data_IF_421846903480
#
_entry.id   IF_421846903480
#
_cell.length_a   1.000
_cell.length_b   1.000
_cell.length_c   1.000
_cell.angle_alpha   90.00
_cell.angle_beta   90.00
_cell.angle_gamma   90.00
#
_symmetry.space_group_name_H-M   'P 1'
#
loop_
_entity.id
_entity.type
_entity.pdbx_description
1 polymer ?
#
# COMPACT_ATOMS: atom_id res chain seq x y z
N UNK A 1 -32.89 -1.89 40.80
CA UNK A 1 -34.31 -1.50 40.73
C UNK A 1 -34.77 -1.94 39.46
N UNK A 2 -35.48 -3.12 39.27
CA UNK A 2 -35.77 -3.75 37.77
C UNK A 2 -37.55 -3.40 38.52
N UNK A 3 -37.91 -2.46 37.59
CA UNK A 3 -39.50 -2.06 36.74
C UNK A 3 -40.05 -2.30 35.59
N UNK A 4 -40.53 -3.23 35.54
CA UNK A 4 -41.78 -4.12 34.20
C UNK A 4 -41.62 -3.24 33.06
N UNK A 5 -41.31 -4.08 32.13
CA UNK A 5 -41.34 -3.98 30.79
C UNK A 5 -42.24 -4.32 29.93
N UNK A 6 -43.22 -5.32 31.05
CA UNK A 6 -44.37 -6.71 30.45
C UNK A 6 -45.79 -5.66 30.64
N UNK A 7 -45.94 -4.69 31.19
CA UNK A 7 -47.17 -3.82 30.99
C UNK A 7 -47.30 -3.17 30.04
N UNK A 8 -46.26 -2.25 29.22
CA UNK A 8 -46.60 -1.02 28.38
C UNK A 8 -46.76 -2.01 27.17
N UNK A 9 -46.65 -3.83 26.56
CA UNK A 9 -46.93 -4.49 25.68
C UNK A 9 -48.21 -5.08 25.48
N UNK A 10 -49.07 -4.97 26.36
CA UNK A 10 -50.41 -5.15 26.19
C UNK A 10 -51.52 -4.22 26.38
N UNK A 11 -51.66 -2.87 26.29
CA UNK A 11 -52.07 -1.98 26.04
C UNK A 11 -52.06 -1.46 24.56
N UNK A 12 -50.99 -2.19 23.94
CA UNK A 12 -50.43 -1.71 22.51
C UNK A 12 -51.30 -2.61 21.39
N UNK A 13 -51.85 -3.65 21.66
CA UNK A 13 -52.00 -4.37 21.03
C UNK A 13 -53.96 -4.49 21.29
N UNK A 14 -54.46 -3.96 21.99
CA UNK A 14 -56.09 -3.70 21.96
C UNK A 14 -56.55 -2.73 21.70
N UNK A 15 -55.57 -1.13 21.25
CA UNK A 15 -55.49 0.04 20.46
C UNK A 15 -56.32 -0.62 18.76
N UNK A 16 -55.46 -1.30 18.98
CA UNK A 16 -54.74 -1.44 16.80
C UNK A 16 -56.31 -2.51 16.65
N UNK A 17 -56.59 -3.26 17.90
CA UNK A 17 -58.29 -4.03 17.11
C UNK A 17 -59.35 -3.28 17.19
N UNK A 18 -59.28 -2.30 17.57
CA UNK A 18 -60.86 -1.49 17.61
C UNK A 18 -60.50 -0.35 16.61
N UNK A 19 -59.43 -0.67 15.82
CA UNK A 19 -59.46 0.61 14.41
C UNK A 19 -59.96 0.04 13.20
N UNK A 20 -60.33 -1.52 13.20
CA UNK A 20 -60.31 -1.91 11.85
C UNK A 20 -61.79 -2.35 11.81
N UNK A 21 -62.80 -1.84 12.71
CA UNK A 21 -64.30 -2.35 12.78
C UNK A 21 -65.30 -0.84 12.15
N UNK A 22 -64.48 -0.15 11.45
CA UNK A 22 -65.33 1.02 11.15
C UNK A 22 -65.75 1.42 9.14
N UNK A 23 -65.13 0.74 9.08
CA UNK A 23 -64.93 1.37 7.21
C UNK A 23 -66.00 -0.09 6.20
N UNK A 24 -67.26 -0.12 6.50
CA UNK A 24 -67.75 -0.61 6.04
C UNK A 24 -69.33 -0.10 5.72
N UNK A 25 -69.87 0.61 4.92
CA UNK A 25 -70.78 0.70 4.23
C UNK A 25 -70.78 1.90 3.81
N UNK A 26 -71.44 2.00 2.65
CA UNK A 26 -71.74 2.93 1.49
C UNK A 26 -71.57 2.16 0.10
N UNK A 27 -73.02 1.87 -0.23
CA UNK A 27 -73.31 1.21 -1.88
C UNK A 27 -73.50 2.99 -2.42
N UNK A 28 -73.91 2.92 -3.73
CA UNK A 28 -74.73 3.77 -4.36
C UNK A 28 -74.00 4.21 -6.00
N UNK A 29 -73.70 3.05 -6.88
CA UNK A 29 -73.91 3.57 -8.40
C UNK A 29 -75.35 4.77 -8.96
N UNK A 30 -74.44 5.93 -9.99
CA UNK A 30 -75.06 5.14 -10.90
C UNK A 30 -73.99 5.33 -12.62
N UNK A 31 -74.11 4.66 -13.31
CA UNK A 31 -73.53 4.81 -14.56
C UNK A 31 -73.41 5.92 -15.53
N UNK A 32 -72.81 6.29 -15.63
CA UNK A 32 -72.65 7.65 -17.24
C UNK A 32 -71.67 6.88 -18.14
N UNK A 33 -71.97 6.31 -18.98
CA UNK A 33 -71.33 5.99 -20.28
C UNK A 33 -70.18 7.36 -20.64
N UNK A 34 -69.00 7.09 -20.89
CA UNK A 34 -68.20 8.28 -21.87
C UNK A 34 -67.29 7.05 -22.35
N UNK A 35 -66.84 7.12 -23.71
CA UNK A 35 -65.76 6.20 -24.69
C UNK A 35 -64.50 6.67 -24.50
N UNK A 36 -64.06 5.51 -24.86
CA UNK A 36 -62.64 5.40 -24.57
C UNK A 36 -61.65 6.73 -25.10
N UNK A 37 -61.52 7.02 -24.51
CA UNK A 37 -60.17 7.94 -24.53
C UNK A 37 -58.89 7.13 -24.83
N UNK A 38 -58.24 7.15 -25.68
CA UNK A 38 -57.26 6.56 -25.97
C UNK A 38 -55.99 6.51 -25.40
N UNK A 39 -56.23 5.89 -24.37
CA UNK A 39 -54.51 5.86 -23.63
C UNK A 39 -53.42 5.92 -24.46
N UNK A 40 -52.92 7.44 -24.64
CA UNK A 40 -51.32 6.75 -25.83
C UNK A 40 -50.48 6.42 -24.47
N UNK A 41 -50.06 5.64 -24.89
CA UNK A 41 -49.22 5.10 -23.82
C UNK A 41 -47.51 6.05 -24.32
N UNK A 42 -47.31 7.16 -23.29
CA UNK A 42 -46.12 8.07 -23.65
C UNK A 42 -45.42 6.37 -22.76
N UNK A 43 -44.43 6.45 -23.91
CA UNK A 43 -43.21 5.44 -23.82
C UNK A 43 -41.65 5.76 -22.79
N UNK A 44 -41.50 5.78 -22.14
CA UNK A 44 -40.62 6.30 -21.01
C UNK A 44 -39.67 7.04 -21.56
N UNK A 45 -39.01 8.41 -21.92
CA UNK A 45 -37.85 8.65 -22.58
C UNK A 45 -37.91 8.89 -23.78
N UNK A 46 -39.14 8.99 -24.71
CA UNK A 46 -39.22 9.18 -25.67
C UNK A 46 -39.30 10.98 -26.13
N UNK A 47 -38.43 11.61 -27.04
CA UNK A 47 -38.34 13.16 -26.88
C UNK A 47 -38.88 13.48 -28.57
N UNK A 48 -39.60 14.34 -28.55
CA UNK A 48 -39.97 14.53 -30.22
C UNK A 48 -39.38 16.10 -30.26
N UNK A 49 -38.61 16.78 -31.54
CA UNK A 49 -38.73 17.68 -32.34
C UNK A 49 -39.10 17.95 -33.32
N UNK A 50 -39.51 19.07 -33.84
CA UNK A 50 -39.76 19.72 -35.10
C UNK A 50 -38.90 20.72 -35.71
N UNK A 51 -38.71 20.02 -37.28
CA UNK A 51 -37.70 20.89 -38.02
C UNK A 51 -36.79 21.87 -37.38
N UNK A 52 -37.69 22.50 -36.98
CA UNK A 52 -37.19 24.37 -36.39
C UNK A 52 -36.90 24.37 -35.11
N UNK A 53 -36.96 23.50 -34.03
CA UNK A 53 -36.52 22.98 -32.37
C UNK A 53 -35.00 22.31 -32.90
N UNK A 54 -34.98 21.28 -33.93
CA UNK A 54 -33.84 20.46 -34.20
C UNK A 54 -32.81 21.50 -34.35
N UNK A 55 -32.90 22.41 -35.78
CA UNK A 55 -32.37 23.14 -35.94
C UNK A 55 -31.42 24.26 -35.25
N UNK A 56 -32.43 24.94 -34.25
CA UNK A 56 -32.46 25.55 -32.61
C UNK A 56 -31.18 25.35 -31.88
N UNK A 57 -31.61 23.79 -31.49
CA UNK A 57 -30.52 23.18 -30.83
C UNK A 57 -29.54 22.52 -31.53
N UNK A 58 -29.32 22.90 -32.28
CA UNK A 58 -28.05 22.36 -33.22
C UNK A 58 -27.05 21.23 -33.11
N UNK A 59 -28.73 20.05 -32.90
CA UNK A 59 -28.77 18.60 -32.97
C UNK A 59 -27.22 18.46 -33.78
N UNK A 60 -26.51 17.56 -33.27
CA UNK A 60 -25.61 16.44 -34.83
C UNK A 60 -25.53 15.15 -33.59
N UNK A 61 -25.32 14.68 -34.90
CA UNK A 61 -25.31 12.66 -34.53
C UNK A 61 -24.09 12.45 -35.22
N UNK A 62 -24.22 11.51 -34.43
CA UNK A 62 -22.62 10.34 -34.54
C UNK A 62 -22.82 9.13 -34.25
N UNK A 63 -21.69 8.42 -34.19
CA UNK A 63 -21.91 6.50 -33.40
C UNK A 63 -21.05 6.60 -32.27
N UNK A 64 -20.96 5.44 -32.14
CA UNK A 64 -20.13 5.32 -30.72
C UNK A 64 -18.72 4.77 -32.04
N UNK A 65 -17.58 5.61 -30.95
CA UNK A 65 -16.07 5.72 -31.67
C UNK A 65 -15.32 4.53 -31.21
N UNK A 66 -14.29 3.59 -31.40
CA UNK A 66 -13.52 3.15 -30.57
C UNK A 66 -12.41 4.11 -30.57
N UNK A 67 -11.83 4.51 -29.37
CA UNK A 67 -10.75 4.99 -28.96
C UNK A 67 -9.91 4.56 -27.92
N UNK A 68 -8.82 4.54 -28.29
CA UNK A 68 -7.37 4.37 -27.40
C UNK A 68 -7.57 5.54 -26.27
N UNK A 69 -8.92 5.13 -25.00
CA UNK A 69 -8.33 5.72 -23.98
C UNK A 69 -6.97 5.22 -22.49
N UNK A 70 -6.48 5.75 -22.00
CA UNK A 70 -5.76 5.83 -21.03
C UNK A 70 -6.53 5.47 -19.45
N UNK A 71 -6.96 4.66 -19.09
CA UNK A 71 -7.49 4.35 -17.85
C UNK A 71 -6.21 5.10 -17.17
N UNK A 72 -6.37 5.67 -15.69
CA UNK A 72 -5.75 6.11 -14.53
C UNK A 72 -6.52 5.68 -13.08
N UNK A 73 -5.47 4.81 -12.44
CA UNK A 73 -5.94 4.00 -11.15
C UNK A 73 -5.91 5.06 -9.82
N UNK A 74 -6.49 5.93 -9.59
CA UNK A 74 -5.91 6.61 -8.30
C UNK A 74 -6.33 5.93 -7.31
N UNK A 75 -4.80 6.04 -6.25
CA UNK A 75 -4.22 5.54 -5.69
C UNK A 75 -3.43 6.17 -3.73
N UNK A 76 -3.29 6.22 -3.26
CA UNK A 76 -2.52 6.39 -1.95
C UNK A 76 -1.40 6.04 -1.86
N UNK A 77 -0.78 6.36 -1.13
CA UNK A 77 0.97 5.58 -0.85
C UNK A 77 1.90 6.28 0.19
N UNK A 78 3.11 6.00 0.72
CA UNK A 78 3.88 5.82 1.53
C UNK A 78 4.84 6.32 0.42
N UNK A 79 5.90 7.20 1.01
CA UNK A 79 7.26 6.56 0.58
C UNK A 79 7.92 5.92 1.87
N UNK A 80 8.98 4.62 1.20
CA UNK A 80 9.12 3.76 2.40
C UNK A 80 10.66 3.29 1.79
N UNK A 81 11.29 2.89 2.85
CA UNK A 81 12.53 1.80 2.33
C UNK A 81 12.01 0.42 1.93
N UNK A 82 13.17 0.10 1.52
CA UNK A 82 13.48 -1.13 1.20
C UNK A 82 14.01 -2.07 2.59
N UNK A 83 13.51 -3.13 3.41
CA UNK A 83 13.96 -3.58 4.52
C UNK A 83 16.05 -3.83 4.60
N UNK A 84 16.64 -3.35 2.98
CA UNK A 84 18.36 -3.24 3.36
C UNK A 84 18.57 -2.27 3.75
N UNK A 85 17.79 -1.54 3.44
CA UNK A 85 18.08 0.23 3.59
C UNK A 85 17.74 0.34 5.22
N UNK A 86 17.57 0.08 5.85
CA UNK A 86 16.73 0.13 7.08
C UNK A 86 17.51 -0.73 7.92
N UNK A 87 18.40 -0.38 8.38
CA UNK A 87 19.45 -1.43 9.64
C UNK A 87 19.27 -0.80 11.47
N UNK A 88 18.90 -2.40 12.26
CA UNK A 88 18.42 -1.71 13.71
C UNK A 88 20.45 -2.20 14.34
N UNK A 89 20.86 -1.43 14.89
CA UNK A 89 21.99 -1.71 15.59
C UNK A 89 22.02 -2.03 17.01
N UNK A 90 22.02 -3.04 17.27
CA UNK A 90 21.76 -3.79 18.76
C UNK A 90 23.45 -3.94 19.50
N UNK A 91 23.83 -4.28 20.31
CA UNK A 91 24.96 -4.90 21.15
C UNK A 91 24.76 -5.75 20.78
N UNK A 92 26.33 -6.38 20.79
CA UNK A 92 26.79 -8.56 20.71
C UNK A 92 26.79 -8.64 21.97
N UNK A 93 27.15 -7.71 22.71
CA UNK A 93 27.49 -8.33 23.91
C UNK A 93 26.46 -6.61 25.66
N UNK A 94 25.65 -7.90 26.15
CA UNK A 94 24.78 -6.41 27.05
C UNK A 94 25.79 -5.78 27.78
N UNK A 95 25.33 -4.46 27.97
CA UNK A 95 26.39 -3.52 29.18
C UNK A 95 26.02 -2.28 29.28
N UNK A 96 26.45 -1.40 29.81
CA UNK A 96 26.13 0.27 30.08
C UNK A 96 26.71 0.58 28.93
N UNK A 97 25.92 1.40 28.57
CA UNK A 97 26.68 3.18 27.47
C UNK A 97 27.60 3.46 27.88
N UNK A 98 28.63 3.64 27.55
CA UNK A 98 29.52 5.01 28.07
C UNK A 98 29.62 6.26 27.64
N UNK A 99 29.44 5.97 26.31
CA UNK A 99 29.11 7.34 25.74
C UNK A 99 28.47 7.20 23.97
N UNK A 100 28.05 8.06 23.29
CA UNK A 100 27.08 7.97 22.40
C UNK A 100 27.28 10.11 21.76
N UNK A 101 27.66 9.70 21.00
CA UNK A 101 27.32 11.22 20.40
C UNK A 101 26.14 11.20 19.05
N UNK A 102 25.69 10.21 19.10
CA UNK A 102 24.47 10.51 17.96
C UNK A 102 23.14 11.18 18.30
N UNK A 103 22.59 11.48 17.56
CA UNK A 103 21.55 12.39 17.36
C UNK A 103 20.86 12.05 16.13
N UNK A 104 18.96 11.98 16.46
CA UNK A 104 18.31 11.75 15.19
C UNK A 104 18.29 12.75 13.97
N UNK A 105 18.51 12.40 12.96
CA UNK A 105 18.86 13.59 11.85
C UNK A 105 20.23 13.34 11.28
N UNK A 106 21.09 13.01 12.11
CA UNK A 106 22.74 13.02 12.03
C UNK A 106 23.20 12.17 10.90
N UNK A 107 24.06 12.53 9.64
CA UNK A 107 24.24 11.39 8.45
C UNK A 107 25.36 10.97 9.22
N UNK A 108 25.40 9.53 8.94
CA UNK A 108 26.61 8.64 9.07
C UNK A 108 27.31 7.98 8.17
N UNK A 109 28.33 7.32 8.02
CA UNK A 109 29.12 6.78 7.11
C UNK A 109 29.05 5.36 7.90
N UNK A 110 29.23 4.06 7.37
CA UNK A 110 29.72 2.78 7.45
C UNK A 110 31.00 3.13 7.97
N UNK A 111 30.81 2.31 9.04
CA UNK A 111 31.91 2.09 10.24
C UNK A 111 32.39 3.55 11.09
N UNK A 112 31.57 4.55 11.06
CA UNK A 112 31.56 5.64 12.10
C UNK A 112 31.09 4.82 13.47
N UNK A 113 31.61 5.14 14.27
CA UNK A 113 31.76 5.43 16.32
C UNK A 113 29.95 5.83 16.43
N UNK A 114 29.60 5.35 16.73
CA UNK A 114 28.10 5.29 17.42
C UNK A 114 27.84 5.17 18.95
N UNK A 115 28.25 4.24 18.94
CA UNK A 115 28.29 3.90 20.93
C UNK A 115 29.69 3.38 21.31
N UNK A 116 30.01 3.60 22.39
CA UNK A 116 31.06 3.23 23.65
C UNK A 116 30.37 2.61 24.25
N UNK A 117 30.60 1.23 24.76
CA UNK A 117 30.11 0.20 25.41
C UNK A 117 30.68 -0.01 26.58
N UNK A 118 30.59 -0.68 27.90
CA UNK A 118 31.08 -1.40 28.74
C UNK A 118 30.53 -2.57 29.80
N UNK A 119 31.07 -3.37 29.82
CA UNK A 119 31.06 -4.76 30.26
C UNK A 119 32.05 -4.94 31.08
N UNK A 120 32.14 -6.08 32.31
CA UNK A 120 32.89 -6.19 33.00
C UNK A 120 33.33 -7.86 32.70
N UNK A 121 32.48 -8.26 31.93
CA UNK A 121 32.39 -9.94 31.47
C UNK A 121 33.74 -9.50 30.04
N UNK A 122 33.51 -8.17 29.42
CA UNK A 122 34.26 -8.66 28.07
C UNK A 122 35.62 -8.33 28.64
N UNK A 123 35.96 -7.84 29.65
CA UNK A 123 37.66 -7.86 30.74
C UNK A 123 37.82 -9.45 30.75
N UNK A 124 36.50 -9.95 31.61
CA UNK A 124 37.14 -11.42 31.37
C UNK A 124 37.14 -12.00 30.19
N UNK A 125 36.69 -12.24 29.29
CA UNK A 125 36.80 -13.07 27.86
C UNK A 125 38.09 -12.23 27.18
N UNK A 126 38.96 -11.34 27.75
CA UNK A 126 39.91 -10.83 27.37
C UNK A 126 41.19 -11.91 27.97
N UNK A 127 40.66 -11.66 29.28
CA UNK A 127 41.60 -12.74 30.10
C UNK A 127 41.40 -13.86 29.73
N UNK A 128 40.48 -15.23 29.38
CA UNK A 128 40.67 -16.41 29.31
C UNK A 128 40.74 -16.44 28.19
N UNK A 129 41.25 -15.49 27.04
CA UNK A 129 41.74 -15.75 26.05
C UNK A 129 43.25 -16.26 25.83
N UNK A 130 43.96 -15.00 27.03
CA UNK A 130 45.21 -14.78 27.31
C UNK A 130 45.82 -16.06 28.13
N UNK A 131 44.64 -16.41 28.30
CA UNK A 131 45.28 -17.79 29.65
C UNK A 131 45.10 -19.00 28.31
N UNK A 132 43.57 -19.66 27.56
CA UNK A 132 43.81 -20.52 26.84
C UNK A 132 45.01 -19.91 25.42
N UNK A 133 45.87 -18.76 25.36
CA UNK A 133 46.51 -18.77 24.57
C UNK A 133 47.93 -19.42 25.54
N UNK A 134 48.13 -19.34 26.40
CA UNK A 134 49.10 -19.51 27.28
C UNK A 134 49.07 -21.08 27.28
N UNK A 135 47.99 -21.80 28.01
CA UNK A 135 48.18 -22.81 28.36
C UNK A 135 48.55 -24.04 26.47
N UNK A 136 48.08 -23.28 25.61
CA UNK A 136 47.94 -23.73 24.18
C UNK A 136 49.99 -23.64 23.98
N UNK A 137 50.03 -22.74 24.17
CA UNK A 137 51.60 -22.60 24.07
C UNK A 137 52.20 -23.83 24.83
N UNK A 138 52.43 -23.93 26.05
CA UNK A 138 52.63 -25.27 26.69
C UNK A 138 52.32 -26.68 26.49
N UNK A 139 51.05 -26.31 26.18
CA UNK A 139 50.74 -28.00 25.46
C UNK A 139 51.19 -28.32 24.36
N UNK A 140 51.44 -27.75 23.38
CA UNK A 140 52.05 -27.78 21.93
C UNK A 140 53.32 -28.73 22.01
N UNK A 141 54.01 -28.07 22.75
CA UNK A 141 55.41 -27.62 23.50
C UNK A 141 55.65 -29.29 24.07
N UNK A 142 54.75 -29.96 25.05
CA UNK A 142 53.86 -31.17 25.46
C UNK A 142 53.81 -32.11 24.10
N UNK A 143 53.27 -32.01 23.55
CA UNK A 143 52.69 -32.51 22.85
C UNK A 143 53.64 -33.05 21.81
N UNK A 144 54.60 -32.31 21.50
CA UNK A 144 56.04 -32.10 20.42
C UNK A 144 57.06 -33.07 20.81
N UNK A 145 57.24 -32.93 22.30
CA UNK A 145 58.01 -33.70 23.12
C UNK A 145 56.87 -35.57 23.45
N UNK A 146 56.17 -35.66 23.90
CA UNK A 146 55.65 -36.89 23.71
C UNK A 146 55.13 -37.21 22.19
N UNK A 147 55.20 -36.75 21.19
CA UNK A 147 55.37 -37.68 19.71
C UNK A 147 57.02 -37.48 19.45
N UNK A 148 57.74 -37.13 20.12
CA UNK A 148 59.46 -37.42 19.98
C UNK A 148 59.47 -38.62 20.64
N UNK A 149 59.10 -38.57 22.17
CA UNK A 149 59.50 -40.30 22.89
C UNK A 149 58.44 -41.29 22.71
N UNK A 150 57.48 -41.12 21.73
CA UNK A 150 57.04 -42.44 20.91
C UNK A 150 57.42 -42.73 19.60
N UNK A 151 58.03 -42.00 18.89
CA UNK A 151 59.33 -41.96 18.12
C UNK A 151 60.46 -43.47 17.99
N UNK A 152 61.03 -42.89 19.56
CA UNK A 152 61.76 -43.54 20.29
C UNK A 152 61.43 -44.96 21.17
N UNK A 153 59.68 -45.45 20.85
CA UNK A 153 59.18 -46.45 21.98
C UNK A 153 59.46 -46.03 23.16
N UNK A 154 59.72 -44.90 23.94
CA UNK A 154 59.96 -44.34 25.08
C UNK A 154 58.70 -44.48 25.82
N UNK A 155 57.55 -44.04 25.45
CA UNK A 155 56.56 -43.71 26.11
C UNK A 155 55.08 -44.82 25.59
N UNK A 156 54.36 -44.64 26.26
CA UNK A 156 52.95 -45.45 26.31
C UNK A 156 52.16 -44.23 25.14
N UNK A 157 51.33 -45.31 24.23
CA UNK A 157 50.76 -44.37 23.43
C UNK A 157 49.24 -43.93 24.33
N UNK A 158 48.58 -44.25 25.53
CA UNK A 158 48.07 -43.17 26.25
C UNK A 158 48.44 -42.13 26.59
N UNK A 159 49.61 -41.83 26.69
CA UNK A 159 50.69 -40.78 26.87
C UNK A 159 50.02 -39.66 26.13
N UNK A 160 50.77 -40.29 25.02
CA UNK A 160 50.78 -39.49 23.47
C UNK A 160 49.26 -38.93 23.48
N UNK A 161 48.16 -40.07 23.35
CA UNK A 161 46.70 -39.98 23.27
C UNK A 161 46.24 -38.79 24.19
N UNK A 162 46.81 -38.84 25.61
CA UNK A 162 46.38 -38.06 26.23
C UNK A 162 46.46 -36.51 26.28
N UNK A 163 48.02 -36.43 25.95
CA UNK A 163 48.79 -35.08 25.19
C UNK A 163 47.59 -34.12 23.81
N UNK A 164 47.62 -35.03 22.94
CA UNK A 164 47.07 -34.41 22.18
C UNK A 164 45.28 -34.12 22.04
N UNK A 165 44.50 -35.32 22.96
CA UNK A 165 43.64 -34.72 22.95
C UNK A 165 43.40 -33.48 24.38
N UNK A 166 44.34 -32.97 24.80
CA UNK A 166 44.23 -31.80 26.21
C UNK A 166 44.85 -30.69 24.77
N UNK A 167 45.72 -30.68 23.92
CA UNK A 167 45.96 -29.44 23.14
C UNK A 167 45.06 -29.37 22.38
N UNK A 168 44.46 -30.09 21.61
CA UNK A 168 42.91 -30.43 20.45
C UNK A 168 41.61 -29.39 21.56
N UNK A 169 42.15 -29.38 22.88
CA UNK A 169 40.67 -29.43 24.08
C UNK A 169 40.67 -28.01 24.04
N UNK A 170 42.11 -27.01 24.13
CA UNK A 170 41.88 -25.74 24.78
C UNK A 170 42.18 -24.86 23.55
N UNK A 171 42.89 -25.95 22.51
CA UNK A 171 42.64 -24.99 20.26
C UNK A 171 41.69 -24.61 20.57
N UNK A 172 40.12 -25.65 20.63
CA UNK A 172 39.14 -25.37 20.46
C UNK A 172 38.31 -24.68 21.50
N UNK A 173 38.73 -24.47 22.68
CA UNK A 173 38.57 -23.02 23.44
C UNK A 173 39.20 -21.92 22.80
N UNK A 174 40.63 -22.06 22.73
CA UNK A 174 40.79 -20.72 22.53
C UNK A 174 40.10 -19.97 21.12
N UNK A 175 39.77 -21.13 20.43
CA UNK A 175 39.66 -20.46 18.83
C UNK A 175 37.93 -19.88 18.89
N UNK A 176 37.46 -20.80 20.27
CA UNK A 176 35.67 -20.20 20.20
C UNK A 176 35.90 -18.84 21.10
N UNK A 177 36.88 -18.66 22.03
CA UNK A 177 37.13 -17.45 22.90
C UNK A 177 37.53 -16.38 21.77
N UNK A 178 38.59 -16.59 20.68
CA UNK A 178 38.62 -15.84 19.66
C UNK A 178 37.58 -15.36 18.83
N UNK A 179 36.88 -15.96 18.58
CA UNK A 179 35.80 -15.90 17.76
C UNK A 179 34.70 -15.03 18.27
N UNK A 180 34.04 -15.47 19.68
CA UNK A 180 33.56 -14.18 20.64
C UNK A 180 34.01 -12.87 20.89
N UNK A 181 35.49 -12.57 21.14
CA UNK A 181 35.90 -11.28 20.77
C UNK A 181 36.10 -10.83 19.44
N UNK A 182 36.18 -11.42 18.12
CA UNK A 182 36.12 -10.93 16.80
C UNK A 182 34.83 -9.93 16.86
N UNK A 183 33.79 -10.51 17.41
CA UNK A 183 32.16 -9.53 17.46
C UNK A 183 32.47 -8.27 17.94
N UNK A 184 33.39 -8.51 18.89
CA UNK A 184 33.55 -6.88 19.44
C UNK A 184 34.83 -6.34 19.15
N UNK A 185 35.46 -5.85 17.94
CA UNK A 185 36.10 -5.09 17.48
C UNK A 185 37.70 -5.13 18.02
N UNK A 186 37.97 -6.00 18.54
CA UNK A 186 39.07 -6.42 19.42
C UNK A 186 40.51 -6.45 18.87
N UNK A 187 41.67 -5.40 19.13
CA UNK A 187 42.60 -5.75 18.00
C UNK A 187 43.47 -7.03 19.20
N UNK A 188 43.80 -8.00 18.55
CA UNK A 188 44.27 -9.15 19.35
C UNK A 188 46.01 -9.20 19.13
N UNK A 189 46.22 -8.08 18.35
CA UNK A 189 47.85 -7.91 18.49
C UNK A 189 48.27 -6.79 19.56
N UNK A 190 47.19 -6.21 20.01
CA UNK A 190 47.66 -5.24 21.60
C UNK A 190 47.49 -6.05 22.74
N UNK A 191 46.45 -7.31 22.50
CA UNK A 191 45.78 -7.61 23.39
C UNK A 191 46.48 -9.07 24.02
N UNK A 192 47.23 -9.38 23.04
CA UNK A 192 48.77 -10.31 22.98
C UNK A 192 49.98 -9.34 23.61
N UNK A 193 49.93 -8.30 23.52
CA UNK A 193 51.32 -7.28 24.13
C UNK A 193 50.27 -7.40 25.86
N UNK A 194 49.31 -7.36 26.47
CA UNK A 194 48.71 -7.42 27.61
C UNK A 194 47.91 -5.95 27.15
N UNK A 195 47.48 -5.39 26.43
CA UNK A 195 46.93 -4.48 26.62
C UNK A 195 45.13 -5.07 26.36
N UNK A 196 44.54 -4.89 28.05
CA UNK A 196 43.07 -4.98 28.55
C UNK A 196 42.15 -4.12 28.39
N UNK A 197 41.45 -4.01 26.72
CA UNK A 197 40.23 -2.78 27.20
C UNK A 197 39.32 -2.84 28.34
N UNK A 198 38.60 -1.88 28.57
CA UNK A 198 37.81 -2.01 29.61
C UNK A 198 36.20 -1.56 28.71
N UNK A 199 36.17 -1.30 27.33
CA UNK A 199 35.18 -0.97 26.51
C UNK A 199 35.13 -1.42 24.89
N UNK A 200 34.21 -1.70 24.72
CA UNK A 200 34.26 -2.24 23.39
C UNK A 200 33.31 -1.17 22.71
N UNK A 201 33.10 -1.10 21.25
CA UNK A 201 32.99 0.07 20.32
C UNK A 201 31.92 -0.21 19.36
N UNK A 202 30.69 0.24 19.13
CA UNK A 202 29.36 -0.28 17.76
C UNK A 202 29.89 0.65 16.98
N UNK A 203 29.45 0.31 16.00
CA UNK A 203 29.71 0.62 14.70
C UNK A 203 28.72 0.91 13.57
N UNK A 204 28.62 2.25 12.96
CA UNK A 204 27.05 2.12 11.99
C UNK A 204 27.23 0.64 10.66
N UNK A 205 26.28 0.15 10.64
CA UNK A 205 26.49 -0.93 9.22
C UNK A 205 26.28 -0.66 7.70
N UNK A 206 25.76 0.16 7.72
CA UNK A 206 25.80 1.11 6.51
C UNK A 206 25.94 2.51 6.95
N UNK A 207 26.09 3.58 5.71
CA UNK A 207 26.10 4.72 5.81
C UNK A 207 24.67 5.36 5.24
N UNK A 208 24.02 6.36 5.80
CA UNK A 208 22.48 6.57 6.15
C UNK A 208 22.14 7.60 6.88
N UNK A 209 21.01 8.13 7.14
CA UNK A 209 21.17 9.18 8.52
C UNK A 209 20.00 8.34 9.81
N UNK A 210 20.71 8.58 10.91
CA UNK A 210 20.02 7.75 12.28
C UNK A 210 18.76 8.75 12.39
N UNK A 211 17.64 7.55 12.06
CA UNK A 211 16.06 7.89 12.33
C UNK A 211 15.85 7.62 13.71
N UNK A 212 16.36 7.33 14.44
CA UNK A 212 16.19 6.29 16.15
C UNK A 212 17.15 6.41 16.92
N UNK A 213 17.37 7.10 18.22
CA UNK A 213 18.47 6.78 19.28
C UNK A 213 17.42 6.32 20.23
N UNK A 214 17.45 4.90 20.35
CA UNK A 214 16.56 4.45 21.76
C UNK A 214 17.54 4.26 23.00
N UNK A 215 18.68 5.04 23.14
CA UNK A 215 19.31 4.85 24.31
C UNK A 215 20.25 6.43 24.87
N UNK A 216 20.50 6.32 25.96
CA UNK A 216 21.08 7.16 26.42
C UNK A 216 22.63 7.06 27.37
N UNK A 217 23.42 7.92 27.48
CA UNK A 217 24.73 7.92 28.34
C UNK A 217 24.43 7.20 29.44
N UNK A 218 24.91 6.09 30.12
CA UNK A 218 24.46 5.23 31.45
C UNK A 218 23.29 4.43 31.24
N UNK A 219 22.51 4.48 30.54
CA UNK A 219 21.74 3.45 30.16
C UNK A 219 22.47 1.71 30.31
N UNK A 220 21.83 1.06 30.65
CA UNK A 220 21.80 -0.63 30.51
C UNK A 220 21.24 -1.07 28.84
N UNK A 221 22.06 -1.72 28.33
CA UNK A 221 21.91 -2.24 27.23
C UNK A 221 21.50 -3.97 26.87
N UNK A 222 20.70 -4.59 26.73
CA UNK A 222 20.88 -5.93 26.53
C UNK A 222 20.81 -6.38 24.97
N UNK A 223 21.69 -7.43 24.83
CA UNK A 223 21.38 -7.74 23.81
C UNK A 223 20.10 -7.80 22.58
N UNK A 224 19.00 -7.99 22.66
CA UNK A 224 17.96 -7.51 22.13
C UNK A 224 17.49 -5.86 21.82
N UNK A 225 18.00 -5.25 22.26
CA UNK A 225 17.96 -3.91 22.54
C UNK A 225 18.03 -3.47 20.91
N UNK A 226 17.75 -2.08 20.44
CA UNK A 226 17.52 -2.04 19.33
C UNK A 226 17.94 -0.34 19.67
N UNK A 227 19.25 0.03 19.61
CA UNK A 227 19.75 1.11 20.12
C UNK A 227 19.70 2.25 19.01
N UNK A 228 19.82 2.36 18.30
CA UNK A 228 19.98 2.88 16.78
C UNK A 228 19.10 2.11 15.77
N UNK A 229 18.42 3.12 14.97
CA UNK A 229 17.88 2.93 13.98
C UNK A 229 19.16 3.65 12.72
N UNK A 230 19.24 2.80 11.46
CA UNK A 230 20.10 3.99 10.68
C UNK A 230 19.34 3.97 8.85
N UNK A 231 19.23 4.36 8.13
CA UNK A 231 18.26 4.57 7.08
C UNK A 231 18.94 5.06 6.21
N UNK A 232 19.38 4.21 4.97
CA UNK A 232 19.70 5.23 4.05
C UNK A 232 18.31 5.30 2.83
N UNK A 233 18.33 6.44 2.94
CA UNK A 233 17.15 7.04 2.51
C UNK A 233 17.62 7.90 0.58
N UNK A 234 18.71 7.07 0.17
CA UNK A 234 19.04 7.37 -1.35
C UNK A 234 18.35 6.38 -2.19
N UNK A 235 17.53 5.39 -1.96
CA UNK A 235 16.79 4.49 -2.50
C UNK A 235 15.69 4.23 -2.30
N UNK A 236 14.69 5.01 -1.86
CA UNK A 236 13.17 5.21 -1.57
C UNK A 236 12.73 4.33 -2.77
N UNK A 237 11.35 4.08 -2.26
CA UNK A 237 10.38 3.42 -2.94
C UNK A 237 9.24 3.73 -2.82
N UNK A 238 8.23 4.16 -3.39
CA UNK A 238 6.96 4.38 -3.53
C UNK A 238 5.81 3.37 -3.36
N UNK A 239 5.71 3.06 -2.12
CA UNK A 239 4.24 1.75 -1.74
C UNK A 239 2.92 2.61 -1.77
N UNK A 240 2.43 2.16 -2.63
CA UNK A 240 0.94 2.20 -2.98
C UNK A 240 0.32 1.08 -2.77
N UNK A 241 -1.03 1.68 -1.37
CA UNK A 241 -1.84 0.71 -1.48
C UNK A 241 -3.24 0.78 -2.25
N UNK A 242 -3.44 -0.15 -3.16
CA UNK A 242 -4.71 -0.76 -3.82
C UNK A 242 -5.94 -1.32 -3.87
N UNK A 243 -6.95 -1.01 -4.02
CA UNK A 243 -8.13 -2.26 -3.79
C UNK A 243 -7.91 -3.18 -4.35
N UNK A 244 -8.31 -4.48 -4.28
CA UNK A 244 -8.63 -5.58 -4.83
C UNK A 244 -9.15 -5.27 -6.29
N UNK A 245 -10.27 -4.86 -6.51
CA UNK A 245 -10.94 -4.90 -7.50
C UNK A 245 -10.30 -4.26 -8.09
N UNK A 246 -9.27 -3.01 -8.08
CA UNK A 246 -8.04 -2.57 -9.35
C UNK A 246 -6.77 -3.16 -9.94
N UNK A 247 -6.40 -4.58 -8.59
CA UNK A 247 -5.65 -4.78 -8.77
C UNK A 247 -5.66 -5.82 -10.42
N UNK A 248 -6.25 -6.25 -11.02
CA UNK A 248 -6.49 -6.88 -12.12
C UNK A 248 -6.06 -5.59 -13.46
N UNK A 249 -6.38 -4.80 -13.12
CA UNK A 249 -5.37 -3.75 -14.04
C UNK A 249 -4.30 -3.17 -14.40
N UNK A 250 -3.67 -3.81 -13.13
CA UNK A 250 -2.18 -3.79 -12.85
C UNK A 250 -1.52 -4.69 -13.66
N UNK A 251 -0.29 -4.16 -13.95
CA UNK A 251 0.83 -4.47 -15.23
C UNK A 251 2.20 -4.04 -14.20
N UNK A 252 2.98 -5.10 -14.24
CA UNK A 252 4.87 -4.44 -13.89
C UNK A 252 5.06 -3.37 -15.31
N UNK A 253 5.97 -2.47 -15.11
CA UNK A 253 6.28 -1.52 -15.69
C UNK A 253 5.42 -0.52 -16.06
N UNK A 254 4.55 -0.31 -15.62
CA UNK A 254 3.57 0.68 -15.86
C UNK A 254 3.59 2.17 -15.00
N UNK A 255 3.66 3.03 -15.79
CA UNK A 255 4.36 4.42 -15.10
C UNK A 255 3.19 4.80 -14.16
N UNK A 256 3.52 5.85 -13.05
CA UNK A 256 2.96 5.71 -12.02
C UNK A 256 3.50 7.24 -11.83
N UNK A 257 2.35 8.48 -11.73
CA UNK A 257 2.53 9.85 -11.51
C UNK A 257 1.81 10.11 -9.90
N UNK A 258 2.74 10.85 -9.36
CA UNK A 258 2.70 10.95 -7.55
C UNK A 258 2.96 12.41 -7.49
N UNK A 259 1.81 12.51 -6.29
CA UNK A 259 2.48 14.28 -5.65
C UNK A 259 2.93 13.98 -4.51
N UNK A 260 3.52 14.31 -3.97
CA UNK A 260 3.55 14.57 -2.20
C UNK A 260 2.32 15.27 -1.79
N UNK A 261 1.88 14.99 -0.31
CA UNK A 261 0.70 15.73 0.39
C UNK A 261 1.20 17.40 0.35
N UNK A 262 2.01 17.57 0.71
CA UNK A 262 2.77 18.83 0.89
C UNK A 262 3.17 19.32 0.06
N UNK A 263 3.03 19.80 -1.93
CA UNK A 263 3.75 20.01 -2.78
C UNK A 263 2.95 19.88 -4.10
N UNK A 264 2.89 20.45 -4.88
CA UNK A 264 2.04 20.20 -6.74
C UNK A 264 2.86 19.85 -7.16
N UNK A 265 4.34 19.35 -7.04
CA UNK A 265 5.22 19.25 -8.13
C UNK A 265 5.15 17.33 -8.41
N UNK A 266 4.46 17.27 -9.78
CA UNK A 266 4.42 15.79 -10.01
C UNK A 266 6.04 14.90 -10.36
N UNK A 267 5.93 13.77 -9.63
CA UNK A 267 6.85 12.84 -10.00
C UNK A 267 6.88 11.59 -10.80
N UNK A 268 7.75 10.90 -10.94
CA UNK A 268 7.47 9.98 -11.76
C UNK A 268 8.28 8.49 -11.24
N UNK A 269 7.21 7.35 -10.73
CA UNK A 269 7.96 6.09 -10.60
C UNK A 269 7.39 4.84 -11.46
N UNK A 270 7.94 3.85 -11.15
CA UNK A 270 7.84 2.59 -12.24
C UNK A 270 6.91 1.18 -11.33
N UNK A 271 5.93 1.16 -11.83
CA UNK A 271 5.67 -0.23 -11.36
C UNK A 271 6.46 -1.60 -11.15
N UNK A 272 6.95 -1.80 -9.86
CA UNK A 272 8.22 -2.70 -9.92
C UNK A 272 7.55 -4.08 -9.13
N UNK A 273 7.14 -4.32 -8.31
CA UNK A 273 6.12 -5.19 -7.82
C UNK A 273 4.92 -5.51 -7.17
N UNK A 274 4.48 -6.14 -7.83
CA UNK A 274 2.34 -6.00 -7.18
C UNK A 274 2.44 -7.49 -6.34
N UNK A 275 1.79 -6.68 -5.01
CA UNK A 275 2.00 -8.11 -3.36
C UNK A 275 1.00 -8.65 -4.32
N UNK A 276 0.98 -10.24 -3.46
CA UNK A 276 0.05 -11.47 -3.45
C UNK A 276 -0.61 -11.52 -2.03
N UNK A 277 -0.61 -10.39 -1.60
CA UNK A 277 -1.50 -10.84 -0.36
C UNK A 277 -2.57 -9.56 -0.70
N UNK A 278 -3.72 -10.07 0.36
CA UNK A 278 -4.59 -9.04 0.39
C UNK A 278 -5.08 -8.93 1.91
N UNK A 279 -4.95 -7.53 2.13
CA UNK A 279 -5.38 -7.08 3.44
C UNK A 279 -6.20 -7.16 4.30
N UNK A 280 -6.52 -7.25 5.40
CA UNK A 280 -7.57 -7.14 5.88
C UNK A 280 -8.59 -5.78 5.62
N UNK A 281 -8.60 -4.93 4.86
CA UNK A 281 -8.74 -3.74 4.34
C UNK A 281 -9.27 -4.14 2.92
N UNK A 282 -8.66 -5.28 2.30
CA UNK A 282 -8.78 -5.60 0.89
C UNK A 282 -8.21 -4.51 0.06
N UNK A 283 -6.76 -4.25 0.05
CA UNK A 283 -6.23 -3.74 -0.11
C UNK A 283 -4.44 -4.49 -0.86
N UNK A 284 -3.79 -4.07 -1.79
CA UNK A 284 -2.50 -4.97 -2.05
C UNK A 284 -2.01 -3.91 -2.32
N UNK A 285 -0.61 -4.52 -2.22
CA UNK A 285 0.58 -3.61 -1.87
C UNK A 285 1.19 -3.51 -3.08
N UNK A 286 2.13 -1.94 -3.99
CA UNK A 286 2.51 -2.22 -4.74
C UNK A 286 3.68 -1.34 -4.36
N UNK A 287 5.34 -2.15 -5.27
CA UNK A 287 6.08 -1.01 -4.62
C UNK A 287 6.85 -0.85 -6.07
N UNK A 288 6.88 0.71 -6.08
CA UNK A 288 7.21 1.38 -7.33
C UNK A 288 8.88 2.26 -7.04
N UNK A 289 8.86 1.87 -8.14
CA UNK A 289 10.91 2.27 -8.07
C UNK A 289 10.39 3.97 -8.47
N UNK A 290 11.01 5.12 -7.80
CA UNK A 290 11.50 6.27 -8.30
C UNK A 290 12.29 6.35 -9.54
N UNK A 291 11.48 7.38 -10.85
CA UNK A 291 12.04 7.29 -12.02
C UNK A 291 13.85 8.22 -11.56
N UNK A 292 13.55 9.04 -10.54
CA UNK A 292 14.42 10.18 -10.20
C UNK A 292 14.78 10.21 -8.63
N UNK A 293 16.09 9.73 -8.03
CA UNK A 293 16.36 9.78 -6.94
C UNK A 293 16.35 11.18 -6.07
N UNK A 294 15.82 11.39 -5.00
CA UNK A 294 15.87 13.11 -4.55
C UNK A 294 16.20 12.92 -3.24
N UNK A 295 17.46 13.38 -2.60
CA UNK A 295 17.66 13.08 -0.88
C UNK A 295 16.61 13.94 0.19
N UNK A 296 16.02 14.80 -0.50
CA UNK A 296 15.09 15.48 0.32
C UNK A 296 13.94 14.88 0.84
N UNK A 297 13.81 13.83 0.30
CA UNK A 297 12.55 12.83 0.57
C UNK A 297 12.84 12.35 2.24
N UNK A 298 12.20 12.12 2.94
CA UNK A 298 11.51 11.05 3.80
C UNK A 298 10.95 10.25 3.94
N UNK A 299 11.06 8.93 4.47
CA UNK A 299 10.55 7.68 4.36
C UNK A 299 9.71 8.01 5.49
N UNK A 300 8.13 7.64 4.86
CA UNK A 300 7.02 7.82 5.64
C UNK A 300 5.85 8.83 5.17
N UNK A 301 6.47 9.71 4.06
CA UNK A 301 5.87 10.92 3.07
C UNK A 301 4.49 10.30 2.37
N UNK A 302 3.48 10.88 2.87
CA UNK A 302 2.29 10.58 2.19
C UNK A 302 2.39 11.33 0.36
N UNK A 303 2.06 9.98 -0.20
CA UNK A 303 1.73 10.40 -1.33
C UNK A 303 0.19 10.34 -2.14
N UNK A 304 -0.32 10.72 -3.10
CA UNK A 304 -1.30 10.70 -3.90
C UNK A 304 -0.60 9.99 -5.50
N UNK A 305 -0.82 8.89 -6.09
CA UNK A 305 -0.60 8.57 -7.19
C UNK A 305 -2.09 7.93 -7.93
N UNK A 306 -1.48 8.12 -8.99
CA UNK A 306 -1.70 7.95 -10.36
C UNK A 306 -1.30 6.86 -10.88
N UNK A 307 -2.00 5.51 -11.42
CA UNK A 307 -1.06 4.48 -12.22
C UNK A 307 -1.87 4.59 -13.16
N UNK A 308 -1.05 4.27 -14.88
CA UNK A 308 -1.48 4.49 -15.84
C UNK A 308 -1.74 3.20 -16.39
N UNK A 309 -3.36 3.01 -16.66
CA UNK A 309 -3.63 1.62 -16.67
C UNK A 309 -3.79 1.00 -18.25
N UNK A 310 -2.54 2.02 -19.02
CA UNK A 310 -2.60 1.35 -20.22
C UNK A 310 -3.59 1.50 -21.24
N UNK A 311 -3.54 1.67 -22.27
CA UNK A 311 -4.43 1.96 -23.78
C UNK A 311 -5.44 0.98 -23.80
N UNK A 312 -6.49 1.49 -23.85
CA UNK A 312 -7.60 0.13 -24.62
C UNK A 312 -8.40 0.92 -25.56
N UNK A 313 -8.55 0.29 -26.03
CA UNK A 313 -9.80 0.49 -27.54
C UNK A 313 -10.95 0.36 -27.01
N UNK A 314 -11.81 1.34 -26.10
CA UNK A 314 -13.20 1.19 -26.14
C UNK A 314 -13.88 2.03 -26.79
N UNK A 315 -15.60 1.81 -26.83
CA UNK A 315 -16.34 2.43 -27.48
C UNK A 315 -16.45 3.68 -26.52
N UNK A 316 -16.52 4.98 -26.87
CA UNK A 316 -16.09 6.35 -26.37
C UNK A 316 -17.48 7.19 -26.91
N UNK A 317 -17.54 8.17 -26.37
CA UNK A 317 -18.55 9.62 -27.08
C UNK A 317 -18.26 10.54 -26.47
N UNK A 318 -18.01 11.74 -27.13
CA UNK A 318 -17.86 12.71 -26.82
C UNK A 318 -18.36 13.38 -25.49
N UNK A 319 -17.86 13.63 -24.16
CA UNK A 319 -18.35 14.01 -23.52
C UNK A 319 -20.17 14.95 -23.03
N UNK A 320 -20.09 15.68 -24.61
CA UNK A 320 -21.02 16.68 -24.24
C UNK A 320 -22.47 15.42 -24.85
N UNK A 321 -22.38 14.41 -25.17
CA UNK A 321 -23.03 13.52 -25.86
C UNK A 321 -23.24 12.87 -24.16
N UNK A 322 -23.23 13.00 -23.26
CA UNK A 322 -23.69 12.26 -22.27
C UNK A 322 -24.37 13.59 -21.27
N UNK A 323 -25.53 13.28 -20.58
CA UNK A 323 -26.18 13.93 -19.92
C UNK A 323 -25.88 13.29 -18.61
N UNK A 324 -26.45 13.86 -17.10
CA UNK A 324 -27.02 13.61 -16.37
C UNK A 324 -28.36 13.90 -15.39
N UNK A 325 -29.11 12.97 -15.55
CA UNK A 325 -30.26 12.99 -14.61
C UNK A 325 -30.48 11.75 -13.32
N UNK A 326 -31.43 12.84 -12.47
CA UNK A 326 -31.56 11.66 -11.19
C UNK A 326 -30.21 11.25 -10.66
N UNK A 327 -29.21 11.27 -10.44
CA UNK A 327 -27.75 10.26 -10.35
C UNK A 327 -27.48 9.65 -11.52
N UNK A 328 -28.02 9.20 -12.75
CA UNK A 328 -28.11 8.49 -13.31
C UNK A 328 -27.66 9.08 -14.85
N UNK A 329 -26.32 8.29 -15.68
CA UNK A 329 -26.50 9.15 -16.78
C UNK A 329 -27.04 8.69 -18.12
N UNK A 330 -27.27 9.01 -19.12
CA UNK A 330 -27.88 9.07 -20.55
C UNK A 330 -27.91 9.74 -21.55
N UNK A 331 -27.46 8.53 -22.84
CA UNK A 331 -27.57 9.32 -23.91
C UNK A 331 -28.76 9.36 -25.09
N UNK A 332 -28.66 10.11 -25.64
CA UNK A 332 -30.17 10.29 -26.92
C UNK A 332 -29.84 9.26 -28.30
N UNK A 333 -30.51 8.31 -28.05
CA UNK A 333 -30.36 7.71 -29.64
C UNK A 333 -31.40 8.38 -30.49
N UNK A 334 -31.37 8.41 -31.47
CA UNK A 334 -32.34 8.96 -32.94
C UNK A 334 -33.13 7.52 -33.97
N UNK A 335 -34.24 7.91 -33.17
CA UNK A 335 -35.35 6.62 -34.00
C UNK A 335 -35.86 7.23 -34.89
N UNK A 336 -36.51 6.07 -35.55
CA UNK A 336 -37.13 5.91 -37.01
C UNK A 336 -37.64 7.65 -37.04
N UNK A 337 -37.93 8.52 -38.42
CA UNK A 337 -38.78 9.57 -38.47
C UNK A 337 -40.02 8.61 -38.47
N UNK A 338 -40.81 9.63 -37.53
CA UNK A 338 -42.36 9.49 -38.12
C UNK A 338 -42.72 11.14 -38.36
N UNK A 339 -43.75 11.02 -39.60
CA UNK A 339 -43.83 12.10 -40.18
C UNK A 339 -42.31 13.21 -40.30
N UNK A 340 -43.07 14.64 -40.46
CA UNK A 340 -42.15 15.66 -40.34
C UNK A 340 -40.74 15.79 -38.67
N UNK A 341 -41.44 14.97 -37.83
CA UNK A 341 -40.82 14.98 -36.61
C UNK A 341 -39.62 14.27 -36.56
N UNK A 342 -38.52 14.40 -35.97
CA UNK A 342 -37.33 14.27 -34.89
C UNK A 342 -37.34 13.31 -33.94
N UNK A 343 -37.28 12.30 -33.57
CA UNK A 343 -37.68 11.08 -32.13
C UNK A 343 -36.17 10.67 -31.75
N UNK A 344 -35.92 10.93 -30.46
CA UNK A 344 -35.25 10.59 -29.58
C UNK A 344 -35.43 9.52 -28.54
N UNK A 345 -34.73 8.98 -28.62
CA UNK A 345 -34.82 7.88 -27.03
C UNK A 345 -33.71 7.96 -26.18
N UNK A 346 -34.11 8.71 -24.55
CA UNK A 346 -33.13 8.18 -23.85
C UNK A 346 -32.67 6.94 -23.40
N UNK A 347 -31.69 6.70 -23.57
CA UNK A 347 -31.37 5.42 -23.39
C UNK A 347 -30.01 5.47 -21.52
N UNK A 348 -30.18 5.13 -20.64
CA UNK A 348 -29.01 4.58 -19.53
C UNK A 348 -28.02 3.85 -20.35
N UNK A 349 -26.90 4.78 -19.44
CA UNK A 349 -25.43 4.06 -19.94
C UNK A 349 -24.88 4.20 -18.48
N UNK A 350 -23.45 3.14 -18.41
CA UNK A 350 -22.54 3.66 -17.74
C UNK A 350 -21.54 3.84 -18.34
N UNK A 351 -20.75 4.83 -17.36
CA UNK A 351 -19.40 5.38 -18.17
C UNK A 351 -18.32 5.04 -17.10
N UNK A 352 -17.13 4.79 -18.26
CA UNK A 352 -15.82 4.34 -17.73
C UNK A 352 -15.16 5.48 -17.50
N UNK A 353 -13.95 5.21 -18.16
CA UNK A 353 -12.46 5.98 -18.30
C UNK A 353 -13.07 7.38 -19.17
N UNK A 354 -12.89 8.54 -19.01
CA UNK A 354 -12.94 10.03 -19.43
C UNK A 354 -11.35 10.52 -19.76
N UNK A 355 -11.17 10.62 -21.33
CA UNK A 355 -9.90 11.64 -21.70
C UNK A 355 -10.13 12.49 -22.88
N UNK A 356 -9.27 13.11 -23.05
CA UNK A 356 -9.12 14.31 -24.19
C UNK A 356 -10.39 14.53 -24.53
N UNK A 357 -12.05 14.50 -24.29
CA UNK A 357 -13.10 15.28 -24.26
C UNK A 357 -13.81 14.27 -24.46
N UNK A 358 -13.16 12.86 -24.48
CA UNK A 358 -14.68 11.32 -24.56
C UNK A 358 -14.43 10.53 -23.51
N UNK A 359 -15.55 10.13 -23.18
CA UNK A 359 -15.87 9.54 -22.14
C UNK A 359 -15.97 7.49 -22.58
N UNK A 360 -15.93 6.70 -22.06
CA UNK A 360 -16.14 5.44 -22.31
C UNK A 360 -17.53 5.13 -22.36
N UNK A 361 -18.01 4.77 -23.00
CA UNK A 361 -19.62 4.46 -22.61
C UNK A 361 -20.18 2.91 -22.79
N UNK A 362 -20.95 2.45 -22.22
CA UNK A 362 -21.20 0.99 -21.81
C UNK A 362 -22.98 1.49 -21.93
N UNK A 363 -23.92 0.26 -22.86
CA UNK A 363 -25.32 0.34 -22.48
C UNK A 363 -25.90 -0.86 -22.05
N UNK A 364 -26.74 -1.26 -21.40
CA UNK A 364 -27.72 -2.49 -20.91
C UNK A 364 -27.92 -3.11 -22.36
N UNK A 365 -28.00 -2.46 -23.83
CA UNK A 365 -28.17 -2.12 -25.06
C UNK A 365 -27.15 -2.75 -25.98
N UNK A 366 -27.28 -2.88 -27.17
CA UNK A 366 -25.90 -2.62 -28.37
C UNK A 366 -26.39 -1.08 -29.12
N UNK A 367 -25.89 0.19 -28.38
CA UNK A 367 -25.60 0.84 -29.16
C UNK A 367 -24.73 0.68 -30.20
N UNK A 368 -24.61 -0.29 -30.91
CA UNK A 368 -23.57 -0.45 -31.98
C UNK A 368 -24.19 0.19 -33.40
N UNK A 369 -23.68 0.79 -34.19
CA UNK A 369 -24.34 1.50 -35.53
C UNK A 369 -25.61 2.11 -34.95
N UNK A 370 -25.91 2.55 -33.66
CA UNK A 370 -27.19 3.36 -33.39
C UNK A 370 -26.70 5.21 -33.82
N UNK A 371 -27.40 5.71 -33.99
CA UNK A 371 -27.42 6.95 -34.04
C UNK A 371 -27.40 7.88 -33.19
N UNK A 372 -26.32 8.29 -32.35
CA UNK A 372 -26.53 9.13 -31.25
C UNK A 372 -26.27 10.73 -31.03
N UNK A 373 -26.60 11.52 -30.78
CA UNK A 373 -26.87 12.88 -30.23
C UNK A 373 -25.26 13.35 -29.56
N UNK A 374 -24.72 13.80 -30.31
CA UNK A 374 -23.26 14.15 -29.95
C UNK A 374 -22.87 15.54 -29.48
N UNK A 375 -24.03 16.34 -30.06
CA UNK A 375 -24.26 17.79 -29.90
C UNK A 375 -25.60 17.93 -29.73
N UNK A 376 -25.96 18.77 -28.61
CA UNK A 376 -27.73 19.44 -28.62
C UNK A 376 -28.10 18.36 -27.44
N UNK A 377 -27.53 17.29 -26.49
CA UNK A 377 -28.18 16.24 -25.85
C UNK A 377 -28.28 17.27 -24.58
N UNK A 378 -28.16 18.13 -24.26
CA UNK A 378 -29.01 19.02 -22.78
C UNK A 378 -30.19 19.68 -23.42
N UNK A 379 -29.87 20.26 -24.24
CA UNK A 379 -31.21 20.71 -25.01
C UNK A 379 -32.56 19.61 -24.67
N UNK A 380 -32.66 18.26 -25.31
CA UNK A 380 -33.38 17.24 -25.27
C UNK A 380 -33.33 16.62 -24.46
N UNK A 381 -32.60 16.88 -23.22
CA UNK A 381 -32.95 16.78 -21.65
C UNK A 381 -33.70 17.21 -20.54
N UNK A 382 -33.31 18.93 -21.25
CA UNK A 382 -34.71 19.95 -20.93
C UNK A 382 -35.83 19.84 -21.45
N UNK A 383 -36.03 19.59 -22.20
CA UNK A 383 -37.44 19.08 -23.03
C UNK A 383 -37.73 18.29 -22.17
N UNK A 384 -37.15 17.52 -21.64
CA UNK A 384 -37.85 15.82 -20.87
C UNK A 384 -38.58 16.32 -19.79
N UNK A 385 -37.25 17.05 -18.82
CA UNK A 385 -37.93 17.49 -17.63
C UNK A 385 -39.10 18.62 -17.69
N UNK A 386 -39.21 19.07 -18.85
CA UNK A 386 -40.25 20.13 -18.53
C UNK A 386 -41.62 19.42 -19.40
N UNK A 387 -41.55 18.41 -20.15
CA UNK A 387 -42.68 17.56 -20.43
C UNK A 387 -43.10 16.35 -18.97
N UNK A 388 -42.09 16.28 -18.06
CA UNK A 388 -42.43 15.67 -17.02
C UNK A 388 -43.41 16.51 -15.72
N UNK A 389 -42.68 17.94 -15.48
CA UNK A 389 -43.63 18.82 -14.99
C UNK A 389 -44.92 19.23 -15.16
N UNK A 390 -45.17 19.21 -16.75
CA UNK A 390 -46.58 19.80 -17.07
C UNK A 390 -47.26 18.12 -16.92
N UNK A 391 -46.83 16.98 -16.82
CA UNK A 391 -47.93 15.64 -16.44
C UNK A 391 -47.97 15.69 -14.48
N UNK A 392 -47.62 16.07 -13.97
CA UNK A 392 -47.66 16.24 -12.71
C UNK A 392 -48.56 17.27 -12.18
N UNK A 393 -48.72 17.92 -12.88
CA UNK A 393 -49.43 19.21 -12.91
C UNK A 393 -51.71 19.41 -12.82
N UNK A 394 -51.62 18.06 -12.73
CA UNK A 394 -53.64 17.73 -13.19
C UNK A 394 -53.77 17.28 -11.93
#
# INVERSE_FOLDING_TARGET
MIFNIKFMKSLFKYSLLLMITLMFTSCGSPKDEKEPVKEEHHEDGLVSLTPEQYKVAEITLGVLEKKELSGTTKVNGILDLPPKSLVSVSTPLEGIVKNTEMLQGMKVKKGTLVAVMQNPEFIQMQQDYLDYRSQLLFLKQELERQEELDKENVNSKKALQKAKSEFNSVSARLLGQKTKLSLLDINFAALEKGSIRKTFNLYAPISGYVTQVNTNIGAFASTTDVLFKIADTEHLHAELTVFEKDVPKLKLGQKVRFTLANEQTERMATVFLIGREISKERTVQIHCHLDREDTQLIPGMYLKAYVESGTNEVEALPDRAIVEFEGKKYVFVAQAKQGKMHEFKMIEVKTGVAENGYTQVSATGSLSGAKVVVNGAYDLLSKVKNTEEEGEGH
#
